data_IF_637517951812
#
_entry.id   IF_637517951812
#
_cell.length_a   1.000
_cell.length_b   1.000
_cell.length_c   1.000
_cell.angle_alpha   90.00
_cell.angle_beta   90.00
_cell.angle_gamma   90.00
#
_symmetry.space_group_name_H-M   'P 1'
#
loop_
_entity.id
_entity.type
_entity.pdbx_description
1 polymer ?
#
# COMPACT_ATOMS: atom_id res chain seq x y z
N UNK A 1 14.28 4.13 -3.55
CA UNK A 1 14.74 3.64 -1.94
C UNK A 1 13.44 3.80 -1.06
N UNK A 2 13.09 5.03 -0.41
CA UNK A 2 11.60 5.63 0.08
C UNK A 2 10.81 4.79 0.19
N UNK A 3 10.52 4.48 -0.99
CA UNK A 3 9.22 3.83 -1.67
C UNK A 3 9.25 2.32 -0.77
N UNK A 4 10.09 1.63 -1.14
CA UNK A 4 10.28 0.07 -0.23
C UNK A 4 10.31 0.60 1.07
N UNK A 5 11.34 1.38 1.77
CA UNK A 5 11.01 1.40 3.01
C UNK A 5 9.67 1.67 3.72
N UNK A 6 8.99 2.36 2.80
CA UNK A 6 7.39 2.37 3.63
C UNK A 6 6.74 1.49 3.33
N UNK A 7 6.47 0.71 2.42
CA UNK A 7 6.10 -0.58 1.73
C UNK A 7 6.61 -1.61 2.54
N UNK A 8 7.47 -1.68 3.01
CA UNK A 8 7.67 -2.90 3.79
C UNK A 8 7.73 -3.02 5.41
N UNK A 9 7.85 -1.60 5.86
CA UNK A 9 7.51 -0.93 7.19
C UNK A 9 5.94 -1.07 7.32
N UNK A 10 4.86 -0.83 6.94
CA UNK A 10 3.70 -0.85 6.65
C UNK A 10 3.48 -2.04 6.67
N UNK A 11 3.88 -3.10 5.98
CA UNK A 11 3.74 -4.68 5.95
C UNK A 11 4.25 -5.16 7.11
N UNK A 12 5.13 -4.60 7.70
CA UNK A 12 5.75 -5.66 8.93
C UNK A 12 4.78 -4.89 10.52
N UNK A 13 4.73 -3.68 10.08
CA UNK A 13 3.75 -3.48 11.45
C UNK A 13 2.19 -3.65 11.52
N UNK A 14 1.81 -3.93 10.09
CA UNK A 14 0.13 -3.64 9.62
C UNK A 14 -0.18 -4.53 10.64
N UNK A 15 -0.20 -6.05 10.60
CA UNK A 15 -1.14 -7.12 11.20
C UNK A 15 -0.71 -6.73 13.23
N UNK A 16 0.33 -6.12 13.55
CA UNK A 16 0.54 -5.97 14.93
C UNK A 16 -0.80 -4.72 15.10
N UNK A 17 -0.89 -3.55 14.38
CA UNK A 17 -1.49 -2.59 14.58
C UNK A 17 -3.34 -2.99 14.44
N UNK A 18 -3.72 -3.79 13.60
CA UNK A 18 -4.94 -4.49 13.34
C UNK A 18 -4.88 -5.44 14.46
N UNK A 19 -4.30 -5.98 15.37
CA UNK A 19 -4.80 -6.51 16.64
C UNK A 19 -4.12 -6.30 17.88
N UNK A 20 -3.34 -5.33 18.00
CA UNK A 20 -3.25 -4.60 19.11
C UNK A 20 -3.71 -3.32 19.41
N UNK A 21 -3.95 -2.49 18.30
CA UNK A 21 -4.48 -1.16 18.08
C UNK A 21 -6.03 -1.56 17.73
N UNK A 22 -6.55 -2.09 16.89
CA UNK A 22 -7.60 -2.36 16.62
C UNK A 22 -8.72 -3.18 16.81
N UNK A 23 -8.07 -4.06 17.96
CA UNK A 23 -8.47 -5.53 18.45
C UNK A 23 -9.62 -6.47 17.68
N UNK A 24 -8.57 -6.64 16.21
CA UNK A 24 -9.05 -7.32 15.24
C UNK A 24 -9.10 -8.80 15.41
N UNK A 25 -9.28 -9.54 15.57
CA UNK A 25 -9.19 -10.84 15.29
C UNK A 25 -7.85 -11.74 14.23
N UNK A 26 -7.12 -12.49 14.74
CA UNK A 26 -6.03 -12.63 14.05
C UNK A 26 -6.31 -13.42 12.40
N UNK A 27 -7.55 -13.97 12.33
CA UNK A 27 -7.77 -14.22 11.27
C UNK A 27 -8.41 -13.19 10.13
N UNK A 28 -9.24 -12.05 10.99
CA UNK A 28 -9.27 -10.95 10.08
C UNK A 28 -8.17 -10.16 9.80
N UNK A 29 -7.07 -9.87 10.91
CA UNK A 29 -5.72 -9.34 10.38
C UNK A 29 -5.00 -9.50 9.39
N UNK A 30 -5.33 -11.35 9.74
CA UNK A 30 -3.93 -12.02 8.13
C UNK A 30 -5.25 -11.89 6.74
N UNK A 31 -6.76 -12.00 6.66
CA UNK A 31 -6.73 -11.66 5.64
C UNK A 31 -6.60 -10.61 4.69
N UNK A 32 -6.93 -9.40 5.69
CA UNK A 32 -6.69 -7.67 5.51
C UNK A 32 -5.29 -7.91 4.98
N UNK A 33 -4.29 -8.25 5.72
CA UNK A 33 -2.45 -8.67 5.39
C UNK A 33 -2.55 -9.18 3.78
N UNK A 34 -3.06 -10.11 3.81
CA UNK A 34 -2.97 -10.76 2.47
C UNK A 34 -3.88 -10.31 1.14
N UNK A 35 -4.78 -9.76 1.65
CA UNK A 35 -5.10 -8.90 0.22
C UNK A 35 -3.94 -7.44 -0.01
N UNK A 36 -3.70 -6.98 1.26
CA UNK A 36 -3.17 -5.92 1.02
C UNK A 36 -1.68 -6.27 -0.19
N UNK A 37 -0.80 -7.57 0.61
CA UNK A 37 0.33 -8.33 -0.40
C UNK A 37 -0.21 -8.56 -1.31
N UNK A 38 -1.17 -9.18 -1.73
CA UNK A 38 -1.48 -9.46 -3.28
C UNK A 38 -1.39 -8.44 -3.94
N UNK A 39 -2.27 -7.05 -3.85
CA UNK A 39 -2.36 -6.58 -4.54
C UNK A 39 -1.16 -5.40 -4.45
N UNK A 40 -0.63 -5.45 -3.73
CA UNK A 40 0.71 -5.25 -3.54
C UNK A 40 2.12 -5.50 -4.97
N UNK A 41 1.65 -6.88 -4.76
CA UNK A 41 2.55 -7.48 -5.98
C UNK A 41 1.62 -7.72 -7.36
N UNK A 42 0.37 -7.59 -7.64
CA UNK A 42 -0.22 -7.40 -8.45
C UNK A 42 -0.04 -6.17 -9.05
N UNK A 43 -0.17 -5.42 -8.67
CA UNK A 43 -0.08 -3.47 -8.86
C UNK A 43 0.59 -3.43 -9.86
N UNK A 44 2.68 -3.65 -9.64
CA UNK A 44 3.77 -3.65 -10.05
C UNK A 44 3.82 -4.03 -11.49
N UNK A 45 2.81 -4.99 -11.57
CA UNK A 45 2.96 -5.77 -13.43
C UNK A 45 2.12 -4.75 -14.23
N UNK A 46 0.83 -4.39 -13.44
CA UNK A 46 0.44 -3.72 -14.44
C UNK A 46 0.69 -1.74 -14.49
N UNK A 47 1.01 -1.40 -13.37
CA UNK A 47 1.87 -0.07 -13.25
C UNK A 47 3.20 -0.39 -14.55
N UNK A 48 4.03 -1.27 -14.69
CA UNK A 48 5.10 -1.63 -15.30
C UNK A 48 4.42 -1.54 -16.95
N UNK A 49 3.09 -2.65 -17.30
CA UNK A 49 2.85 -2.03 -18.88
C UNK A 49 2.09 -0.87 -18.44
N UNK A 50 1.62 -0.40 -17.86
CA UNK A 50 0.69 1.14 -18.24
C UNK A 50 2.48 2.37 -18.60
N UNK A 51 3.26 2.37 -17.71
CA UNK A 51 4.68 2.69 -18.11
C UNK A 51 5.09 2.81 -19.28
N UNK A 52 5.24 1.63 -19.88
CA UNK A 52 5.83 1.22 -21.21
C UNK A 52 4.67 2.06 -22.33
N UNK A 53 3.26 1.52 -21.86
CA UNK A 53 2.60 2.40 -22.86
C UNK A 53 2.17 3.86 -23.10
N UNK A 54 2.22 4.69 -21.77
CA UNK A 54 1.30 5.75 -21.61
C UNK A 54 2.43 6.98 -21.26
N UNK A 55 3.24 6.57 -20.25
CA UNK A 55 3.61 7.72 -19.28
C UNK A 55 4.77 7.86 -19.13
N UNK A 56 5.69 6.56 -19.18
CA UNK A 56 6.94 6.50 -19.52
C UNK A 56 7.19 5.87 -17.46
N UNK A 57 8.22 4.82 -17.53
CA UNK A 57 8.59 4.54 -16.00
C UNK A 57 9.02 6.00 -14.75
N UNK A 58 9.67 7.10 -15.11
CA UNK A 58 10.03 7.83 -14.64
C UNK A 58 8.23 8.27 -13.76
N UNK A 59 7.66 8.97 -14.75
CA UNK A 59 6.58 9.52 -14.53
C UNK A 59 5.44 8.68 -13.38
N UNK A 60 5.36 7.18 -14.11
CA UNK A 60 4.72 6.14 -12.98
C UNK A 60 5.24 6.06 -12.05
N UNK A 61 6.80 5.82 -11.44
CA UNK A 61 7.54 6.37 -10.35
C UNK A 61 7.07 7.24 -9.39
N UNK A 62 6.85 8.81 -10.17
CA UNK A 62 6.44 9.48 -9.46
C UNK A 62 5.28 9.53 -8.82
N UNK A 63 3.92 9.21 -9.73
CA UNK A 63 2.62 9.14 -9.63
C UNK A 63 2.28 8.60 -8.31
N UNK A 64 3.33 6.95 -8.83
CA UNK A 64 2.86 5.49 -7.54
C UNK A 64 3.37 6.46 -6.02
N UNK A 65 4.18 7.04 -5.55
CA UNK A 65 5.05 7.61 -4.72
C UNK A 65 3.90 8.97 -4.09
N UNK A 66 3.24 9.39 -5.16
CA UNK A 66 2.18 10.24 -4.57
C UNK A 66 1.20 9.64 -3.39
N UNK A 67 0.85 8.69 -4.79
CA UNK A 67 -0.68 7.94 -4.24
C UNK A 67 0.21 6.97 -3.00
N UNK A 68 0.92 6.53 -2.51
CA UNK A 68 1.35 5.74 -1.69
C UNK A 68 1.71 6.74 -0.12
N UNK A 69 1.81 7.94 -0.64
CA UNK A 69 1.86 9.29 0.48
C UNK A 69 0.51 9.55 1.22
N UNK A 70 -0.36 9.74 0.02
CA UNK A 70 -2.09 9.88 0.41
C UNK A 70 -2.67 8.87 1.23
N UNK A 71 -2.10 7.54 0.48
CA UNK A 71 -2.59 6.65 1.35
C UNK A 71 -2.05 6.58 2.67
N UNK A 72 -0.89 6.83 3.48
CA UNK A 72 -0.14 7.12 4.38
C UNK A 72 -0.91 8.45 5.30
N UNK A 73 -1.14 9.05 4.76
CA UNK A 73 -2.12 10.19 5.16
C UNK A 73 -3.67 9.59 5.70
N UNK A 74 -3.81 9.12 5.01
CA UNK A 74 -5.20 8.20 5.49
C UNK A 74 -5.18 7.66 6.73
N UNK A 75 -4.31 6.70 6.38
CA UNK A 75 -3.52 5.58 7.51
C UNK A 75 -3.30 6.46 8.76
N UNK A 76 -2.84 7.45 8.94
CA UNK A 76 -2.80 8.10 9.91
C UNK A 76 -4.08 9.39 10.81
N UNK A 77 -5.01 8.93 9.80
CA UNK A 77 -6.40 8.87 10.01
C UNK A 77 -7.13 8.02 11.02
N UNK A 78 -6.37 7.25 10.57
CA UNK A 78 -7.59 6.28 10.70
C UNK A 78 -8.36 5.96 12.17
N UNK A 79 -7.80 6.62 13.18
CA UNK A 79 -7.91 6.54 14.55
C UNK A 79 -9.24 7.52 14.44
N UNK A 80 -9.51 8.47 13.94
CA UNK A 80 -10.50 9.02 13.56
C UNK A 80 -12.02 8.74 12.89
N UNK A 81 -11.75 8.07 11.56
CA UNK A 81 -12.58 7.51 10.98
C UNK A 81 -11.97 5.87 10.33
N UNK A 82 -12.51 4.92 11.46
CA UNK A 82 -11.95 3.88 10.73
C UNK A 82 -12.25 3.20 9.26
N UNK A 83 -12.96 3.87 8.37
CA UNK A 83 -13.45 3.30 7.18
C UNK A 83 -12.12 3.79 6.35
N UNK A 84 -11.41 5.23 6.92
CA UNK A 84 -9.55 5.41 6.07
C UNK A 84 -8.95 4.10 6.28
N UNK A 85 -8.81 3.11 7.24
CA UNK A 85 -7.79 2.07 7.04
C UNK A 85 -7.82 1.51 5.69
N UNK A 86 -9.01 0.68 4.92
CA UNK A 86 -9.54 0.30 3.65
C UNK A 86 -8.67 0.87 2.60
N UNK A 87 -9.58 2.14 2.70
CA UNK A 87 -8.82 3.40 1.60
C UNK A 87 -7.64 3.55 1.29
N UNK A 88 -7.01 3.38 2.64
CA UNK A 88 -5.26 3.88 2.96
C UNK A 88 -4.73 2.94 2.37
N UNK A 89 -5.07 1.68 2.84
CA UNK A 89 -4.50 0.52 2.21
C UNK A 89 -4.65 -0.09 0.75
N UNK A 90 -5.51 0.46 0.01
CA UNK A 90 -5.63 0.39 -0.92
C UNK A 90 -4.94 1.10 -2.13
N UNK A 91 -5.02 2.34 -0.98
CA UNK A 91 -4.11 3.73 -1.70
C UNK A 91 -2.52 3.14 -1.93
N UNK A 92 -2.03 2.61 -0.80
CA UNK A 92 -0.71 2.08 -0.43
C UNK A 92 -0.20 0.74 -1.31
N UNK A 93 -1.35 0.36 -1.60
CA UNK A 93 -0.86 -0.85 -2.64
C UNK A 93 -1.06 -0.83 -3.91
N UNK A 94 -1.81 0.11 -4.40
CA UNK A 94 -1.87 0.93 -6.15
C UNK A 94 -1.19 1.71 -6.03
N UNK A 95 -0.53 2.36 -5.30
CA UNK A 95 0.64 3.18 -5.51
C UNK A 95 2.06 2.78 -5.16
N UNK A 96 2.36 1.68 -5.18
CA UNK A 96 3.51 0.87 -5.03
C UNK A 96 3.74 0.71 -6.36
N UNK A 97 5.02 1.36 -6.63
CA UNK A 97 5.78 1.37 -7.94
C UNK A 97 6.25 0.01 -8.38
N UNK A 98 6.30 -0.22 -9.74
CA UNK A 98 6.89 -0.76 -10.59
C UNK A 98 8.32 -1.66 -10.09
N UNK A 99 9.11 -0.65 -9.35
CA UNK A 99 10.40 -0.95 -9.35
C UNK A 99 10.64 -1.65 -7.50
N UNK A 100 9.50 -2.08 -7.23
CA UNK A 100 9.53 -2.78 -5.91
C UNK A 100 9.65 -4.57 -5.82
N UNK A 101 9.44 -4.73 -7.01
CA UNK A 101 9.73 -6.30 -7.71
C UNK A 101 11.31 -6.44 -8.21
N UNK A 102 11.90 -5.33 -8.29
CA UNK A 102 13.54 -5.69 -8.91
C UNK A 102 14.14 -5.39 -7.90
#
# INVERSE_FOLDING_TARGET
MWERFSYYGMRALLVLFLTSHLGFTDERAFTIYSLFAATGYAMPILGGFLADKLMGFRNMVLLGGIVMIAGHACMSLVKFEPGLLYLGLSLIAIGTPPTILQ
#
